data_IF_378661928935
#
_entry.id   IF_378661928935
#
_cell.length_a   1.000
_cell.length_b   1.000
_cell.length_c   1.000
_cell.angle_alpha   90.00
_cell.angle_beta   90.00
_cell.angle_gamma   90.00
#
_symmetry.space_group_name_H-M   'P 1'
#
loop_
_entity.id
_entity.type
_entity.pdbx_description
1 polymer ?
#
# COMPACT_ATOMS: atom_id res chain seq x y z
N UNK A 1 -35.35 -6.74 -45.72
CA UNK A 1 -34.23 -6.49 -44.46
C UNK A 1 -34.89 -6.26 -43.06
N UNK A 2 -36.24 -6.77 -42.51
CA UNK A 2 -36.79 -6.14 -41.59
C UNK A 2 -36.86 -7.58 -40.83
N UNK A 3 -36.80 -9.16 -40.87
CA UNK A 3 -37.10 -9.75 -39.95
C UNK A 3 -35.35 -10.43 -39.76
N UNK A 4 -34.30 -10.14 -39.60
CA UNK A 4 -33.15 -10.13 -38.28
C UNK A 4 -33.48 -9.52 -37.16
N UNK A 5 -33.98 -8.44 -37.32
CA UNK A 5 -33.63 -7.63 -36.50
C UNK A 5 -34.35 -7.62 -34.97
N UNK A 6 -35.71 -8.79 -35.06
CA UNK A 6 -36.16 -8.93 -34.26
C UNK A 6 -36.07 -10.45 -33.46
N UNK A 7 -35.06 -11.02 -33.98
CA UNK A 7 -34.51 -12.39 -33.16
C UNK A 7 -33.33 -11.64 -32.10
N UNK A 8 -32.46 -10.56 -32.56
CA UNK A 8 -31.64 -10.12 -31.68
C UNK A 8 -32.29 -9.35 -30.35
N UNK A 9 -33.27 -8.48 -30.74
CA UNK A 9 -34.26 -7.88 -29.37
C UNK A 9 -34.97 -9.01 -28.57
N UNK A 10 -35.12 -9.88 -28.65
CA UNK A 10 -35.43 -11.40 -27.87
C UNK A 10 -34.65 -11.90 -27.13
N UNK A 11 -33.49 -12.14 -27.66
CA UNK A 11 -32.23 -12.50 -26.91
C UNK A 11 -31.71 -11.57 -25.97
N UNK A 12 -32.00 -10.49 -25.79
CA UNK A 12 -31.73 -9.32 -24.84
C UNK A 12 -32.87 -9.68 -23.55
N UNK A 13 -34.10 -9.87 -23.59
CA UNK A 13 -34.89 -9.55 -22.83
C UNK A 13 -34.87 -10.81 -21.75
N UNK A 14 -34.32 -11.97 -21.90
CA UNK A 14 -34.30 -13.44 -21.33
C UNK A 14 -33.70 -13.38 -20.03
N UNK A 15 -33.12 -12.46 -19.82
CA UNK A 15 -31.90 -12.70 -18.41
C UNK A 15 -32.47 -11.78 -17.27
N UNK A 16 -33.82 -11.90 -17.02
CA UNK A 16 -34.59 -11.73 -15.70
C UNK A 16 -35.73 -12.25 -15.00
N UNK A 17 -35.42 -13.24 -14.52
CA UNK A 17 -36.03 -14.06 -13.52
C UNK A 17 -35.13 -15.30 -13.12
N UNK A 18 -34.30 -15.05 -12.11
CA UNK A 18 -34.39 -16.47 -11.08
C UNK A 18 -33.82 -15.89 -10.11
N UNK A 19 -34.73 -15.55 -8.84
CA UNK A 19 -34.60 -15.31 -7.72
C UNK A 19 -34.92 -16.59 -7.25
N UNK A 20 -33.76 -17.05 -7.14
CA UNK A 20 -34.03 -18.35 -6.12
C UNK A 20 -33.32 -18.08 -4.52
N UNK A 21 -33.98 -17.52 -4.17
CA UNK A 21 -34.37 -17.38 -2.54
C UNK A 21 -34.37 -18.90 -1.87
N UNK A 22 -33.53 -19.54 -1.68
CA UNK A 22 -33.28 -20.83 -0.41
C UNK A 22 -33.52 -19.88 0.51
N UNK A 23 -34.21 -20.46 1.33
CA UNK A 23 -33.83 -19.86 3.29
C UNK A 23 -32.60 -20.92 3.27
N UNK A 24 -31.50 -20.25 3.51
CA UNK A 24 -30.46 -20.80 3.92
C UNK A 24 -31.00 -21.23 5.63
N UNK A 25 -30.96 -22.38 6.03
CA UNK A 25 -31.31 -22.37 7.71
C UNK A 25 -29.99 -21.43 8.14
N UNK A 26 -30.25 -21.34 9.11
CA UNK A 26 -29.29 -20.40 10.13
C UNK A 26 -28.60 -21.86 11.13
N UNK A 27 -27.52 -21.73 10.37
CA UNK A 27 -26.50 -23.49 11.79
C UNK A 27 -26.31 -21.91 12.68
N UNK A 28 -26.69 -22.17 13.82
CA UNK A 28 -26.30 -22.29 15.28
C UNK A 28 -25.33 -22.51 15.65
N UNK A 29 -24.07 -22.04 14.96
CA UNK A 29 -22.92 -22.52 15.78
C UNK A 29 -23.07 -21.88 17.28
N UNK A 30 -22.98 -23.56 18.07
CA UNK A 30 -22.77 -22.92 19.36
C UNK A 30 -21.24 -21.92 20.08
N UNK A 31 -21.56 -21.25 20.76
CA UNK A 31 -20.00 -20.09 21.10
C UNK A 31 -19.68 -21.28 22.17
N UNK A 32 -18.53 -21.64 21.31
CA UNK A 32 -17.36 -22.41 22.35
C UNK A 32 -16.81 -20.99 22.44
N UNK A 33 -16.81 -20.87 23.96
CA UNK A 33 -16.60 -19.59 25.05
C UNK A 33 -14.86 -19.95 24.96
N UNK A 34 -13.99 -18.64 24.19
CA UNK A 34 -12.98 -18.38 24.14
C UNK A 34 -12.30 -18.72 25.49
N UNK A 35 -11.24 -20.03 25.73
CA UNK A 35 -10.80 -20.31 27.38
C UNK A 35 -9.41 -19.21 26.97
N UNK A 36 -9.68 -18.08 27.51
CA UNK A 36 -8.29 -17.03 27.86
C UNK A 36 -7.15 -17.85 28.57
N UNK A 37 -6.38 -18.22 27.98
CA UNK A 37 -5.44 -18.30 28.80
C UNK A 37 -5.11 -17.43 29.80
N UNK A 38 -5.17 -17.56 31.11
CA UNK A 38 -4.59 -16.75 31.48
C UNK A 38 -3.02 -16.93 32.17
N UNK A 39 -2.21 -16.28 31.45
CA UNK A 39 -1.18 -16.47 31.39
C UNK A 39 -0.80 -15.14 32.89
N UNK A 40 -0.54 -16.43 34.36
CA UNK A 40 -0.21 -15.77 35.23
C UNK A 40 1.89 -15.22 35.22
N UNK A 41 1.81 -14.54 34.83
CA UNK A 41 2.91 -14.05 35.02
C UNK A 41 3.40 -14.02 36.44
N UNK A 42 4.08 -14.61 37.22
CA UNK A 42 4.84 -14.84 38.42
C UNK A 42 6.43 -13.97 38.28
N UNK A 43 6.12 -13.02 38.80
CA UNK A 43 7.58 -12.11 38.92
C UNK A 43 8.02 -12.61 39.83
N UNK A 44 9.26 -13.06 39.55
CA UNK A 44 10.32 -13.58 40.73
C UNK A 44 10.79 -12.63 40.91
N UNK A 45 11.13 -11.93 41.59
CA UNK A 45 11.93 -10.89 42.52
C UNK A 45 13.58 -11.48 42.66
N UNK A 46 14.00 -11.94 41.52
CA UNK A 46 15.37 -12.10 41.46
C UNK A 46 16.20 -11.08 42.46
N UNK A 47 16.67 -10.92 43.30
CA UNK A 47 17.82 -10.18 44.05
C UNK A 47 18.85 -10.66 43.70
N UNK A 48 19.76 -10.17 42.82
CA UNK A 48 20.84 -10.68 42.70
C UNK A 48 22.27 -9.73 42.89
N UNK A 49 22.76 -9.98 43.92
CA UNK A 49 24.11 -9.39 44.64
C UNK A 49 25.06 -8.05 43.18
N UNK A 50 25.32 -7.35 43.21
CA UNK A 50 26.19 -6.26 43.37
C UNK A 50 27.66 -7.27 43.18
N UNK A 51 28.35 -7.46 42.30
CA UNK A 51 29.60 -7.51 42.26
C UNK A 51 30.54 -6.85 41.71
N UNK A 52 31.33 -6.17 42.57
CA UNK A 52 32.06 -4.91 41.92
C UNK A 52 33.31 -5.44 41.07
N UNK A 53 33.07 -5.51 39.99
CA UNK A 53 33.86 -5.79 38.83
C UNK A 53 34.85 -4.43 39.07
N UNK A 54 36.29 -5.38 39.13
CA UNK A 54 37.30 -4.82 39.17
C UNK A 54 37.90 -4.12 37.64
N UNK A 55 37.71 -2.89 37.18
CA UNK A 55 38.06 -2.49 36.14
C UNK A 55 39.60 -2.65 35.73
N UNK A 56 39.63 -3.60 34.51
CA UNK A 56 40.87 -4.08 34.04
C UNK A 56 41.15 -2.76 32.70
N UNK A 57 42.55 -1.91 33.12
CA UNK A 57 42.85 -0.74 32.04
C UNK A 57 42.19 -1.63 30.39
N UNK A 58 41.62 -1.04 30.36
CA UNK A 58 40.71 -0.69 28.21
C UNK A 58 42.21 -0.14 28.05
N UNK A 59 42.97 -1.12 26.86
CA UNK A 59 43.70 -0.58 26.36
C UNK A 59 43.14 0.03 24.78
N UNK A 60 43.18 1.38 24.96
CA UNK A 60 42.41 2.47 23.52
C UNK A 60 42.95 1.40 22.54
N UNK A 61 41.45 1.12 21.78
CA UNK A 61 41.58 0.49 20.64
C UNK A 61 42.64 1.67 19.72
N UNK A 62 43.23 1.09 18.82
CA UNK A 62 44.25 1.72 17.52
C UNK A 62 42.51 2.81 16.34
N UNK A 63 42.97 3.91 16.35
CA UNK A 63 41.60 4.15 15.55
C UNK A 63 41.90 3.46 14.06
N UNK A 64 40.17 2.85 14.10
CA UNK A 64 40.19 1.95 12.47
C UNK A 64 40.36 3.28 11.28
N UNK A 65 41.00 3.17 10.00
CA UNK A 65 41.08 4.37 9.44
C UNK A 65 39.74 4.10 8.93
N UNK A 66 38.91 5.44 8.61
CA UNK A 66 37.79 6.07 8.40
C UNK A 66 37.31 5.48 6.88
N UNK A 67 36.55 4.61 6.42
CA UNK A 67 36.47 4.34 5.50
C UNK A 67 36.07 5.56 4.51
N UNK A 68 37.09 5.79 3.61
CA UNK A 68 36.30 6.94 2.73
C UNK A 68 35.22 6.78 2.22
N UNK A 69 33.71 7.63 2.03
CA UNK A 69 32.44 6.88 1.54
C UNK A 69 32.98 6.52 0.38
N UNK A 70 32.61 5.47 0.49
CA UNK A 70 32.11 5.20 -1.69
C UNK A 70 31.77 5.96 -2.27
N UNK A 71 31.61 6.98 -3.34
CA UNK A 71 30.55 7.33 -4.23
C UNK A 71 29.82 6.96 -4.15
N UNK A 72 28.80 7.63 -3.68
CA UNK A 72 27.18 7.31 -3.96
C UNK A 72 26.88 7.18 -5.26
N UNK A 73 26.20 6.25 -5.83
CA UNK A 73 26.43 6.45 -7.72
C UNK A 73 25.12 6.88 -7.47
N UNK A 74 25.75 8.48 -8.40
CA UNK A 74 23.96 9.58 -8.29
C UNK A 74 23.09 9.10 -9.61
N UNK A 75 22.43 8.34 -8.67
CA UNK A 75 21.28 7.83 -9.77
C UNK A 75 20.75 8.94 -10.44
N UNK A 76 20.70 9.21 -12.03
CA UNK A 76 20.04 10.20 -12.38
C UNK A 76 18.96 10.63 -12.34
N UNK A 77 18.16 11.32 -12.38
CA UNK A 77 16.99 11.88 -12.05
C UNK A 77 16.24 11.13 -13.11
N UNK A 78 15.15 11.11 -12.70
CA UNK A 78 14.16 9.77 -13.77
C UNK A 78 13.59 10.70 -15.19
N UNK A 79 14.30 11.89 -15.57
CA UNK A 79 13.57 12.37 -16.46
C UNK A 79 11.93 13.13 -16.37
N UNK A 80 11.92 12.93 -17.17
CA UNK A 80 9.65 13.75 -17.57
C UNK A 80 9.41 12.68 -17.52
N UNK A 81 8.74 11.91 -16.84
CA UNK A 81 7.77 10.94 -17.09
C UNK A 81 6.17 11.43 -17.35
N UNK A 82 5.37 11.32 -18.31
CA UNK A 82 4.00 11.80 -18.94
C UNK A 82 3.06 10.58 -19.19
N UNK A 83 1.96 10.52 -19.47
CA UNK A 83 1.09 9.57 -19.82
C UNK A 83 0.19 10.51 -20.95
N UNK A 84 -0.08 9.33 -22.21
CA UNK A 84 -0.50 9.53 -23.25
C UNK A 84 -1.76 8.79 -23.32
N UNK A 85 -2.57 9.01 -23.98
CA UNK A 85 -3.43 7.91 -24.66
C UNK A 85 -3.17 6.57 -25.05
N UNK A 86 -1.47 6.39 -25.44
CA UNK A 86 -0.77 5.38 -25.86
C UNK A 86 -0.11 4.67 -24.73
N UNK A 87 0.22 4.88 -23.20
CA UNK A 87 0.62 4.80 -22.29
C UNK A 87 1.41 5.52 -21.69
N UNK A 88 2.75 5.46 -20.55
CA UNK A 88 3.16 5.71 -20.06
C UNK A 88 5.09 5.98 -20.88
N UNK A 89 5.01 7.18 -20.96
CA UNK A 89 6.66 7.64 -21.33
C UNK A 89 7.02 8.35 -20.44
N UNK A 90 8.69 7.94 -20.86
CA UNK A 90 9.83 8.92 -20.22
C UNK A 90 10.35 10.35 -21.26
N UNK A 91 10.82 10.94 -20.53
CA UNK A 91 12.11 11.66 -21.57
C UNK A 91 13.27 11.50 -20.99
N UNK A 92 14.36 11.03 -21.40
CA UNK A 92 15.41 10.81 -20.82
C UNK A 92 16.46 12.37 -20.84
N UNK A 93 17.49 12.50 -19.90
CA UNK A 93 17.98 13.77 -19.93
C UNK A 93 18.44 14.04 -21.03
N UNK A 94 18.83 13.28 -22.02
CA UNK A 94 19.02 13.40 -23.57
C UNK A 94 17.93 13.70 -24.04
N UNK A 95 16.80 14.59 -23.85
CA UNK A 95 15.67 14.50 -24.63
C UNK A 95 14.90 13.46 -25.29
N UNK A 96 15.31 12.12 -24.72
CA UNK A 96 14.80 10.69 -26.09
C UNK A 96 13.31 10.26 -25.25
N UNK A 97 12.59 10.26 -25.90
CA UNK A 97 11.43 9.96 -25.30
C UNK A 97 11.84 8.21 -25.29
N UNK A 98 11.41 7.61 -24.47
CA UNK A 98 10.91 5.94 -24.62
C UNK A 98 10.04 5.75 -23.61
N UNK A 99 8.95 4.52 -24.62
CA UNK A 99 7.81 4.29 -24.07
C UNK A 99 7.82 2.96 -22.17
N UNK A 100 7.63 3.78 -21.83
CA UNK A 100 7.90 2.60 -19.80
C UNK A 100 7.23 1.38 -19.93
N UNK A 101 5.58 2.05 -20.71
CA UNK A 101 4.41 1.48 -20.65
C UNK A 101 3.58 1.20 -21.48
N UNK A 102 2.48 0.49 -22.39
CA UNK A 102 1.71 0.23 -23.21
C UNK A 102 0.30 0.68 -21.93
N UNK A 103 0.21 0.25 -20.45
CA UNK A 103 -0.85 0.02 -19.63
C UNK A 103 -0.55 1.78 -19.31
N UNK A 104 -2.01 2.07 -18.63
CA UNK A 104 -2.06 3.30 -18.20
C UNK A 104 -1.46 3.39 -16.17
N UNK A 105 -1.18 3.58 -15.94
CA UNK A 105 -0.51 3.74 -14.25
C UNK A 105 -1.70 4.91 -13.90
N UNK A 106 -2.02 4.47 -12.52
CA UNK A 106 -2.84 5.59 -11.88
C UNK A 106 -1.62 6.66 -11.22
N UNK A 107 -0.49 6.18 -10.46
CA UNK A 107 0.39 6.94 -9.42
C UNK A 107 1.73 6.41 -9.86
N UNK A 108 2.59 7.37 -10.09
CA UNK A 108 4.35 7.17 -10.07
C UNK A 108 4.72 7.84 -8.58
N UNK A 109 5.80 6.66 -8.96
CA UNK A 109 6.56 7.04 -7.35
C UNK A 109 7.84 8.31 -7.64
N UNK A 110 7.63 9.21 -6.36
CA UNK A 110 8.75 10.23 -6.44
C UNK A 110 9.92 10.38 -7.00
N UNK A 111 10.39 8.97 -7.02
CA UNK A 111 11.86 8.90 -7.66
C UNK A 111 11.49 8.57 -8.95
N UNK A 112 10.52 8.19 -9.58
CA UNK A 112 9.88 7.80 -10.68
C UNK A 112 10.27 6.29 -11.26
N UNK A 113 11.31 5.53 -10.36
CA UNK A 113 11.44 3.99 -10.69
C UNK A 113 10.34 2.76 -10.40
N UNK A 114 9.55 3.17 -9.82
CA UNK A 114 8.16 2.64 -9.81
C UNK A 114 6.51 3.32 -10.14
N UNK A 115 5.78 2.52 -10.32
CA UNK A 115 4.42 2.82 -10.72
C UNK A 115 3.21 2.29 -9.97
N UNK A 116 1.95 2.87 -9.41
CA UNK A 116 1.40 2.27 -8.93
C UNK A 116 -0.11 1.79 -9.81
N UNK A 117 -0.24 0.69 -9.88
CA UNK A 117 -1.82 0.04 -10.62
C UNK A 117 -2.78 -0.07 -10.22
N UNK A 118 -4.07 0.28 -10.29
CA UNK A 118 -4.98 -0.44 -9.52
C UNK A 118 -5.87 -0.96 -10.43
N UNK A 119 -6.05 -2.86 -10.41
CA UNK A 119 -6.11 -3.71 -11.44
C UNK A 119 -7.54 -3.96 -10.33
N UNK A 120 -8.65 -4.93 -11.59
CA UNK A 120 -9.61 -5.55 -10.43
C UNK A 120 -10.54 -4.89 -10.76
N UNK A 121 -11.97 -5.48 -10.13
CA UNK A 121 -13.48 -4.54 -10.24
C UNK A 121 -13.26 -3.99 -9.51
N UNK A 122 -14.46 -2.69 -9.42
CA UNK A 122 -14.93 -1.37 -8.86
C UNK A 122 -15.06 -1.86 -7.21
N UNK A 123 -14.76 -3.27 -6.98
CA UNK A 123 -14.88 -4.25 -5.64
C UNK A 123 -14.02 -4.33 -4.78
N UNK A 124 -13.35 -5.32 -5.77
CA UNK A 124 -12.19 -5.86 -5.48
C UNK A 124 -11.00 -5.23 -6.08
N UNK A 125 -10.63 -4.05 -5.99
CA UNK A 125 -9.51 -3.64 -6.34
C UNK A 125 -7.85 -4.39 -5.66
N UNK A 126 -7.38 -4.46 -6.72
CA UNK A 126 -5.44 -5.25 -6.50
C UNK A 126 -5.08 -4.06 -6.63
N UNK A 127 -3.61 -4.07 -5.95
CA UNK A 127 -2.52 -2.89 -5.82
C UNK A 127 -1.58 -3.47 -6.71
N UNK A 128 -1.01 -3.01 -7.66
CA UNK A 128 0.08 -3.68 -8.59
C UNK A 128 1.00 -2.81 -8.58
N UNK A 129 2.33 -2.94 -8.57
CA UNK A 129 3.63 -2.38 -8.32
C UNK A 129 4.32 -2.88 -9.57
N UNK A 130 4.75 -1.90 -10.32
CA UNK A 130 5.50 -2.28 -11.86
C UNK A 130 6.51 -1.03 -11.29
N UNK A 131 8.08 -1.98 -11.69
CA UNK A 131 9.34 -1.57 -11.78
C UNK A 131 9.16 -0.92 -12.84
N UNK A 132 9.51 0.38 -13.15
CA UNK A 132 9.67 1.13 -14.47
C UNK A 132 11.00 1.37 -15.43
N UNK A 133 11.62 0.21 -14.49
CA UNK A 133 13.39 0.14 -15.20
C UNK A 133 13.22 -1.33 -15.72
N UNK A 134 12.55 -2.22 -15.20
CA UNK A 134 12.71 -3.56 -15.56
C UNK A 134 11.19 -3.98 -16.05
N UNK A 135 10.34 -3.22 -16.22
CA UNK A 135 8.72 -3.61 -16.07
C UNK A 135 8.28 -5.01 -15.73
N UNK A 136 8.75 -5.19 -14.39
CA UNK A 136 8.33 -6.79 -14.35
C UNK A 136 7.43 -5.86 -12.46
N UNK A 137 5.94 -6.90 -12.81
CA UNK A 137 4.94 -6.32 -12.01
C UNK A 137 4.92 -7.11 -10.99
N UNK A 138 4.35 -7.28 -9.46
CA UNK A 138 3.99 -8.06 -8.59
C UNK A 138 2.92 -7.11 -8.06
N UNK A 139 1.70 -8.09 -7.46
CA UNK A 139 0.47 -7.67 -6.34
C UNK A 139 1.17 -7.24 -5.27
N UNK A 140 0.77 -6.37 -4.64
CA UNK A 140 1.16 -6.38 -3.15
C UNK A 140 0.02 -6.32 -2.53
N UNK A 141 -1.06 -6.57 -3.23
CA UNK A 141 -2.15 -6.77 -2.16
C UNK A 141 -3.08 -8.19 -2.00
N UNK A 142 -1.86 -9.37 -3.00
CA UNK A 142 -2.71 -10.30 -3.15
C UNK A 142 -3.37 -11.19 -1.78
N UNK A 143 -2.29 -11.29 -0.65
CA UNK A 143 -2.28 -11.77 1.14
C UNK A 143 -3.05 -11.10 1.52
N UNK A 144 -3.40 -9.94 1.56
CA UNK A 144 -4.09 -8.91 2.36
C UNK A 144 -5.54 -9.59 2.81
N UNK A 145 -6.28 -10.29 1.88
CA UNK A 145 -7.83 -10.53 2.03
C UNK A 145 -8.58 -9.72 2.70
N UNK A 146 -8.34 -8.28 2.02
CA UNK A 146 -9.08 -6.78 2.09
C UNK A 146 -8.74 -5.89 0.98
N UNK A 147 -10.29 -5.83 0.42
CA UNK A 147 -10.32 -4.76 -0.58
C UNK A 147 -9.46 -3.04 -0.22
N UNK A 148 -8.91 -2.30 -1.23
CA UNK A 148 -8.44 -1.59 -1.35
C UNK A 148 -8.76 0.06 -1.66
N UNK A 149 -8.72 0.69 -1.68
CA UNK A 149 -8.88 2.18 -2.89
C UNK A 149 -7.57 3.33 -2.29
N UNK A 150 -7.65 3.86 -3.39
CA UNK A 150 -7.01 5.44 -3.04
C UNK A 150 -5.70 5.30 -2.37
N UNK A 151 -4.85 4.46 -3.34
CA UNK A 151 -3.32 4.18 -3.21
C UNK A 151 -2.95 5.84 -3.37
N UNK A 152 -1.77 6.39 -2.66
CA UNK A 152 -0.86 7.35 -2.83
C UNK A 152 -0.14 7.06 -2.13
N UNK A 153 1.53 7.17 -2.69
CA UNK A 153 3.08 7.30 -2.17
C UNK A 153 2.89 8.21 -1.13
N UNK A 154 3.66 7.85 0.26
CA UNK A 154 4.06 8.87 1.21
C UNK A 154 5.31 9.33 1.02
N UNK A 155 4.84 10.93 0.47
CA UNK A 155 6.26 11.73 0.36
C UNK A 155 7.30 11.46 1.36
N UNK A 156 6.77 11.67 2.96
CA UNK A 156 7.72 11.83 3.47
C UNK A 156 8.61 10.64 3.67
N UNK A 157 7.82 9.71 3.55
CA UNK A 157 8.64 8.11 3.66
C UNK A 157 9.06 7.43 2.46
N UNK A 158 9.71 7.30 2.00
CA UNK A 158 10.36 6.61 1.00
C UNK A 158 9.74 5.08 0.48
N UNK A 159 9.43 4.38 -0.70
CA UNK A 159 9.00 2.87 -0.89
C UNK A 159 7.83 3.16 0.21
N UNK A 160 7.02 3.83 0.77
CA UNK A 160 5.87 3.53 1.61
C UNK A 160 4.27 4.12 0.80
N UNK A 161 3.51 3.70 0.96
CA UNK A 161 2.02 3.59 -0.08
C UNK A 161 0.87 3.07 1.35
N UNK A 162 0.85 4.89 1.17
CA UNK A 162 -0.67 5.05 2.47
C UNK A 162 -1.72 4.57 0.83
N UNK A 163 -3.19 3.72 1.65
CA UNK A 163 -4.10 3.20 0.78
C UNK A 163 -5.21 3.91 2.65
N UNK A 164 -6.67 3.50 1.97
CA UNK A 164 -7.79 3.24 2.35
C UNK A 164 -8.10 1.34 2.23
N UNK A 165 -8.08 0.46 3.41
CA UNK A 165 -8.22 -0.69 3.15
C UNK A 165 -9.65 -1.60 4.32
N UNK A 166 -10.32 -2.27 3.76
CA UNK A 166 -11.48 -2.94 4.71
C UNK A 166 -11.75 -4.41 4.31
N UNK A 167 -12.47 -5.16 5.12
CA UNK A 167 -12.50 -6.55 4.87
C UNK A 167 -13.18 -6.96 3.93
N UNK A 168 -13.18 -8.33 3.14
CA UNK A 168 -13.69 -7.99 1.77
C UNK A 168 -15.64 -8.35 1.91
N UNK A 169 -15.64 -8.73 3.33
CA UNK A 169 -17.17 -8.81 3.23
C UNK A 169 -17.85 -7.59 4.13
N UNK A 170 -17.16 -6.50 4.05
CA UNK A 170 -17.61 -5.05 4.69
C UNK A 170 -17.93 -4.72 2.92
N UNK A 171 -19.14 -4.50 2.21
CA UNK A 171 -19.33 -3.95 1.01
C UNK A 171 -19.02 -2.13 1.25
N UNK A 172 -18.59 -1.56 1.79
CA UNK A 172 -18.34 -0.17 1.70
C UNK A 172 -17.55 0.48 0.65
N UNK A 173 -17.65 0.56 -0.55
CA UNK A 173 -16.94 1.35 -1.20
C UNK A 173 -16.04 2.63 -0.40
N UNK A 174 -16.83 3.38 0.49
CA UNK A 174 -15.97 4.58 0.39
C UNK A 174 -15.59 4.34 2.13
N UNK A 175 -15.78 3.42 2.57
CA UNK A 175 -15.03 3.04 4.12
C UNK A 175 -14.27 2.25 4.05
N UNK A 176 -12.87 2.94 4.98
CA UNK A 176 -11.68 1.99 5.05
C UNK A 176 -11.34 2.23 5.75
N UNK A 177 -10.21 1.68 6.60
CA UNK A 177 -9.20 1.93 7.69
C UNK A 177 -7.73 2.52 6.69
N UNK A 178 -7.18 3.75 7.38
CA UNK A 178 -5.81 3.83 7.05
C UNK A 178 -4.97 2.73 6.77
N UNK A 179 -4.50 2.48 6.04
CA UNK A 179 -3.63 1.60 5.78
C UNK A 179 -1.86 1.78 5.53
N UNK A 180 -1.08 1.29 5.26
CA UNK A 180 0.10 1.33 5.11
C UNK A 180 0.64 0.26 4.28
N UNK A 181 1.34 0.09 3.43
CA UNK A 181 2.65 -1.04 2.88
C UNK A 181 3.58 -0.18 2.01
N UNK A 182 5.24 -1.45 2.33
CA UNK A 182 6.14 -1.06 1.55
C UNK A 182 5.94 -1.55 0.43
N UNK A 183 6.46 -0.65 -0.35
CA UNK A 183 6.59 -1.05 -2.24
C UNK A 183 7.70 -2.74 -2.36
N UNK A 184 7.90 -3.02 -1.70
CA UNK A 184 8.95 -4.34 -1.33
C UNK A 184 7.80 -5.15 -0.94
N UNK A 185 6.91 -5.17 -0.54
CA UNK A 185 6.06 -5.75 0.52
C UNK A 185 6.16 -6.19 1.51
N UNK A 186 6.85 -6.02 2.39
CA UNK A 186 7.27 -5.65 3.20
C UNK A 186 5.78 -4.52 4.80
N UNK A 187 5.65 -4.85 5.62
CA UNK A 187 5.36 -3.68 6.94
C UNK A 187 3.84 -3.62 6.68
N UNK A 188 3.01 -4.13 6.23
CA UNK A 188 1.72 -3.90 5.73
C UNK A 188 0.92 -3.70 7.37
N UNK A 189 0.45 -2.51 7.56
CA UNK A 189 -0.26 -1.88 8.94
C UNK A 189 -1.36 -1.17 8.49
N UNK A 190 -2.26 -1.54 9.84
CA UNK A 190 -3.73 -0.50 9.82
C UNK A 190 -3.27 0.74 10.68
N UNK A 191 -2.87 1.74 10.40
CA UNK A 191 -2.76 3.12 11.10
C UNK A 191 -3.74 3.80 11.96
N UNK A 192 -5.09 3.13 11.83
CA UNK A 192 -6.30 3.71 12.72
C UNK A 192 -6.90 2.82 12.84
N UNK A 193 -7.42 1.75 13.36
CA UNK A 193 -9.04 0.94 13.85
C UNK A 193 -9.74 1.34 14.24
N UNK A 194 -9.87 2.45 14.80
CA UNK A 194 -10.70 2.91 15.27
C UNK A 194 -11.67 3.92 14.11
N UNK A 195 -10.72 4.59 13.49
CA UNK A 195 -11.36 5.57 12.65
C UNK A 195 -11.46 5.06 11.11
N UNK A 196 -12.76 4.92 10.41
CA UNK A 196 -12.90 4.39 9.21
C UNK A 196 -12.73 6.29 8.58
N UNK A 197 -11.82 6.01 7.74
CA UNK A 197 -11.95 7.19 6.38
C UNK A 197 -13.44 7.21 5.37
N UNK A 198 -13.65 7.88 5.58
CA UNK A 198 -15.63 8.00 5.24
C UNK A 198 -15.13 8.35 3.28
N UNK A 199 -14.39 8.40 3.01
CA UNK A 199 -14.07 9.10 1.67
C UNK A 199 -12.65 8.66 1.15
N UNK A 200 -12.76 8.24 0.13
CA UNK A 200 -11.22 7.96 -0.85
C UNK A 200 -10.47 9.71 -0.34
N UNK A 201 -9.22 9.06 0.01
CA UNK A 201 -8.45 10.56 0.06
C UNK A 201 -8.61 11.86 -1.38
N UNK A 202 -9.31 12.81 -1.82
CA UNK A 202 -8.81 13.18 -2.51
C UNK A 202 -7.97 14.03 -2.15
N UNK A 203 -7.61 14.33 -1.27
CA UNK A 203 -7.16 15.57 -0.36
C UNK A 203 -5.77 15.20 -0.04
N UNK A 204 -4.89 13.94 0.46
CA UNK A 204 -3.55 14.08 0.68
C UNK A 204 -2.77 14.61 -0.25
N UNK A 205 -2.63 15.37 -1.65
CA UNK A 205 -2.47 15.83 -2.68
C UNK A 205 -2.19 17.33 -1.93
N UNK A 206 -2.96 17.79 -1.12
CA UNK A 206 -3.15 18.73 -0.16
C UNK A 206 -2.98 18.71 1.69
N UNK A 207 -2.21 17.73 1.64
CA UNK A 207 -1.50 17.95 3.20
C UNK A 207 -0.39 18.53 2.78
N UNK A 208 -0.52 20.46 3.11
CA UNK A 208 -0.20 21.30 3.08
C UNK A 208 0.75 21.18 4.33
N UNK A 209 2.42 21.32 4.83
CA UNK A 209 2.89 21.02 5.95
C UNK A 209 1.80 22.27 6.65
N UNK A 210 1.46 21.39 7.88
CA UNK A 210 0.76 22.26 8.80
C UNK A 210 1.93 23.67 9.36
N UNK A 211 1.22 24.87 9.49
CA UNK A 211 1.80 26.02 9.72
C UNK A 211 2.60 25.87 11.09
N UNK A 212 3.39 24.75 11.31
CA UNK A 212 4.08 25.02 12.28
C UNK A 212 5.24 24.89 12.38
N UNK A 213 6.08 25.90 12.94
CA UNK A 213 7.13 26.45 13.19
C UNK A 213 6.93 27.62 11.66
N UNK A 214 6.60 29.20 12.35
CA UNK A 214 7.08 30.36 11.55
C UNK A 214 8.09 30.44 12.97
N UNK A 215 9.32 30.41 13.00
CA UNK A 215 10.41 30.79 13.88
C UNK A 215 9.91 32.44 13.60
N UNK A 216 9.59 33.12 14.41
CA UNK A 216 9.60 34.17 14.79
C UNK A 216 11.21 34.86 15.25
N UNK A 217 11.60 35.46 14.16
CA UNK A 217 12.92 36.13 14.28
C UNK A 217 12.71 37.82 15.05
N UNK A 218 12.67 37.83 16.30
CA UNK A 218 12.73 39.56 15.98
C UNK A 218 14.34 40.35 15.53
#
# INVERSE_FOLDING_TARGET
>A
MRRKFLAILLLVLSFSAACNSNPVRPAVSTLGSPVSPIVTFSATATLMASLTSTSTPTIAPTPLPTATPTPEDIVPPPGLIYKTNNGLWRVDSDGKSAQLSKQFFDYISPEGTSAIDLKGSPFLEEMWLTDLVTGQQHNLTEKLGRSITCAVWWPERFGSILFGSWPLQDGGRNSGFLSIIQADRSGYEILDEEKRLKACLPRLRTLEPSPILRVQRE
#
